data_IF_586211720748
#
_entry.id   IF_586211720748
#
_cell.length_a   1.000
_cell.length_b   1.000
_cell.length_c   1.000
_cell.angle_alpha   90.00
_cell.angle_beta   90.00
_cell.angle_gamma   90.00
#
_symmetry.space_group_name_H-M   'P 1'
#
loop_
_entity.id
_entity.type
_entity.pdbx_description
1 polymer ?
#
# COMPACT_ATOMS: atom_id res chain seq x y z
N UNK A 1 -8.36 -11.17 9.03
CA UNK A 1 -8.39 -12.33 10.83
C UNK A 1 -7.15 -11.23 11.21
N UNK A 2 -7.09 -11.50 12.67
CA UNK A 2 -5.84 -11.06 13.00
C UNK A 2 -4.97 -12.48 13.71
N UNK A 3 -3.76 -12.05 13.70
CA UNK A 3 -3.27 -13.30 14.34
C UNK A 3 -1.65 -12.44 15.41
N UNK A 4 -1.43 -13.33 16.09
CA UNK A 4 -0.12 -13.03 16.40
C UNK A 4 1.53 -13.63 15.28
N UNK A 5 2.15 -13.53 15.93
CA UNK A 5 3.09 -13.41 14.93
C UNK A 5 3.36 -14.92 15.07
N UNK A 6 3.83 -15.30 16.57
CA UNK A 6 3.54 -17.29 16.26
C UNK A 6 2.46 -18.07 15.62
N UNK A 7 1.66 -17.24 15.04
CA UNK A 7 0.44 -18.05 14.51
C UNK A 7 -0.81 -18.59 15.63
N UNK A 8 -0.55 -18.30 16.73
CA UNK A 8 -1.58 -18.32 17.31
C UNK A 8 -2.73 -17.38 18.11
N UNK A 9 -3.47 -17.33 18.65
CA UNK A 9 -4.65 -16.37 18.99
C UNK A 9 -5.06 -15.75 17.44
N UNK A 10 -5.59 -16.11 16.62
CA UNK A 10 -6.93 -16.09 15.67
C UNK A 10 -8.02 -15.48 15.99
N UNK A 11 -8.28 -14.16 16.07
CA UNK A 11 -9.21 -13.33 15.89
C UNK A 11 -9.94 -12.70 14.67
N UNK A 12 -11.16 -13.08 14.64
CA UNK A 12 -11.82 -11.97 13.47
C UNK A 12 -12.31 -10.97 14.16
N UNK A 13 -11.84 -9.68 13.85
CA UNK A 13 -12.28 -8.40 13.82
C UNK A 13 -13.57 -7.99 13.03
N UNK A 14 -13.60 -8.46 11.62
CA UNK A 14 -14.88 -7.62 10.60
C UNK A 14 -15.71 -9.01 10.99
N UNK A 15 -17.05 -8.76 10.56
CA UNK A 15 -18.39 -10.09 9.97
C UNK A 15 -18.67 -9.72 9.32
N UNK A 16 -18.58 -8.26 8.56
CA UNK A 16 -19.47 -8.02 7.29
C UNK A 16 -19.65 -9.00 6.12
N UNK A 17 -20.54 -9.28 5.71
CA UNK A 17 -20.61 -10.73 4.15
C UNK A 17 -19.46 -10.10 3.29
N UNK A 18 -19.92 -8.50 2.48
CA UNK A 18 -18.59 -7.92 2.00
C UNK A 18 -17.54 -7.82 2.22
N UNK A 19 -16.66 -7.89 1.18
CA UNK A 19 -15.17 -7.91 1.32
C UNK A 19 -14.32 -6.90 2.40
N UNK A 20 -13.28 -7.21 2.27
CA UNK A 20 -12.14 -6.27 3.15
C UNK A 20 -10.65 -6.49 2.92
N UNK A 21 -10.15 -5.74 2.39
CA UNK A 21 -9.02 -5.69 1.43
C UNK A 21 -7.33 -5.29 2.09
N UNK A 22 -6.44 -5.51 1.50
CA UNK A 22 -5.42 -4.31 2.07
C UNK A 22 -5.10 -3.36 3.31
N UNK A 23 -4.85 -4.41 4.43
CA UNK A 23 -4.91 -4.55 5.97
C UNK A 23 -3.42 -3.48 5.66
N UNK A 24 -3.33 -1.89 6.81
CA UNK A 24 -2.23 -1.24 6.78
C UNK A 24 -2.07 -1.05 8.61
N UNK A 25 -1.43 -1.28 9.49
CA UNK A 25 -1.09 -0.83 10.81
C UNK A 25 -0.72 0.59 10.83
N UNK A 26 -1.66 1.19 11.67
CA UNK A 26 -0.96 2.32 12.39
C UNK A 26 -0.05 1.80 13.11
N UNK A 27 1.49 3.31 13.21
CA UNK A 27 2.48 3.21 13.72
C UNK A 27 3.10 2.89 15.11
N UNK A 28 1.56 3.36 16.12
CA UNK A 28 1.28 2.91 17.03
C UNK A 28 0.91 1.68 17.34
N UNK A 29 0.34 0.70 16.41
CA UNK A 29 -0.21 -0.70 16.54
C UNK A 29 -1.79 -0.80 17.15
N UNK A 30 -2.39 0.46 17.21
CA UNK A 30 -3.67 0.59 17.89
C UNK A 30 -4.73 0.48 16.70
N UNK A 31 -4.26 0.51 15.66
CA UNK A 31 -5.43 0.77 14.50
C UNK A 31 -5.03 -0.04 13.76
N UNK A 32 -6.01 -0.35 12.30
CA UNK A 32 -5.94 -0.99 11.05
C UNK A 32 -6.81 -0.19 10.16
N UNK A 33 -6.21 0.51 9.06
CA UNK A 33 -6.74 1.22 8.49
C UNK A 33 -7.19 -0.16 6.77
N UNK A 34 -8.47 0.14 6.33
CA UNK A 34 -8.03 -1.28 4.84
C UNK A 34 -9.60 -0.61 4.23
N UNK A 35 -9.69 -1.48 3.05
CA UNK A 35 -10.23 -1.27 1.92
C UNK A 35 -11.42 -2.12 2.70
N UNK A 36 -13.06 -1.40 2.73
CA UNK A 36 -14.33 -2.32 2.80
C UNK A 36 -15.40 -2.07 1.81
N UNK A 37 -16.10 -2.86 1.16
CA UNK A 37 -16.89 -2.85 0.47
C UNK A 37 -18.55 -2.87 1.24
N UNK A 38 -18.38 -2.84 2.04
CA UNK A 38 -19.69 -2.57 3.10
C UNK A 38 -21.02 -1.86 3.19
N UNK A 39 -20.63 -0.80 2.32
CA UNK A 39 -21.22 0.22 1.53
C UNK A 39 -21.69 0.20 0.03
N UNK A 40 -20.99 -0.97 -0.53
CA UNK A 40 -21.62 -0.93 -2.23
C UNK A 40 -20.42 -0.25 -3.30
N UNK A 41 -19.13 0.68 -2.83
CA UNK A 41 -18.49 0.03 -3.39
C UNK A 41 -17.07 -0.01 -2.05
N UNK A 42 -15.83 -0.04 -2.37
CA UNK A 42 -14.93 -0.13 -1.72
C UNK A 42 -14.60 1.28 -1.29
N UNK A 43 -14.31 1.30 0.06
CA UNK A 43 -13.80 2.86 0.62
C UNK A 43 -12.94 2.30 1.59
N UNK A 44 -12.41 3.64 2.56
CA UNK A 44 -10.91 2.92 3.22
C UNK A 44 -11.87 3.30 4.83
N UNK A 45 -11.68 2.71 5.38
CA UNK A 45 -12.03 2.18 7.00
C UNK A 45 -10.80 2.07 7.72
N UNK A 46 -10.91 2.84 8.77
CA UNK A 46 -10.01 1.94 10.26
C UNK A 46 -10.78 1.46 11.05
N UNK A 47 -10.00 0.31 11.91
CA UNK A 47 -10.78 0.07 12.87
C UNK A 47 -9.33 0.14 14.24
N UNK A 48 -10.42 0.79 15.53
CA UNK A 48 -9.63 1.18 16.39
C UNK A 48 -9.88 -0.57 17.27
N UNK A 49 -8.65 -0.87 18.28
CA UNK A 49 -8.28 -2.29 18.34
C UNK A 49 -9.54 -2.42 19.88
N UNK A 50 -8.98 -1.28 20.48
CA UNK A 50 -9.69 -1.12 21.78
C UNK A 50 -10.87 -0.64 21.94
N UNK A 51 -11.49 0.08 21.27
CA UNK A 51 -12.61 0.41 21.43
C UNK A 51 -13.29 -0.65 20.06
N UNK A 52 -13.03 -1.77 19.08
CA UNK A 52 -13.57 -2.06 18.13
C UNK A 52 -14.72 -1.64 17.07
N UNK A 53 -14.59 0.17 17.39
CA UNK A 53 -15.78 1.01 15.95
C UNK A 53 -15.16 0.92 15.12
N UNK A 54 -15.60 1.07 13.82
CA UNK A 54 -15.00 1.31 12.84
C UNK A 54 -15.50 2.62 12.04
N UNK A 55 -14.50 3.18 11.54
CA UNK A 55 -14.41 4.57 11.19
C UNK A 55 -14.43 4.47 10.04
N UNK A 56 -15.82 4.38 8.90
CA UNK A 56 -15.33 5.36 7.42
C UNK A 56 -14.93 6.70 7.14
N UNK A 57 -13.44 6.46 6.81
CA UNK A 57 -12.82 7.69 6.25
C UNK A 57 -12.87 8.38 4.51
N UNK A 58 -13.29 7.45 3.45
CA UNK A 58 -13.77 7.99 2.39
C UNK A 58 -15.38 7.70 2.44
N UNK A 59 -16.00 8.39 1.86
CA UNK A 59 -17.66 8.25 1.16
C UNK A 59 -17.99 8.53 0.02
N UNK A 60 -17.49 8.17 -0.95
CA UNK A 60 -17.41 8.82 -2.59
C UNK A 60 -18.16 8.00 -3.41
N UNK A 61 -18.14 8.22 -4.69
CA UNK A 61 -18.93 7.39 -5.88
C UNK A 61 -17.89 5.90 -6.20
N UNK A 62 -16.56 6.88 -6.19
CA UNK A 62 -15.60 5.73 -6.67
C UNK A 62 -15.03 4.68 -5.59
N UNK A 63 -14.19 3.84 -6.39
CA UNK A 63 -13.39 2.92 -5.51
C UNK A 63 -11.88 3.59 -4.63
N UNK A 64 -12.02 3.53 -3.72
CA UNK A 64 -10.61 3.68 -2.75
C UNK A 64 -10.22 2.27 -2.46
N UNK A 65 -8.77 2.35 -2.20
CA UNK A 65 -7.96 0.82 -2.30
C UNK A 65 -6.50 1.00 -1.26
N UNK A 66 -5.86 -0.15 -0.90
CA UNK A 66 -4.27 0.16 -0.33
C UNK A 66 -4.63 1.50 0.46
N UNK A 67 -5.02 1.47 1.53
CA UNK A 67 -4.34 2.79 2.66
C UNK A 67 -3.43 1.96 3.42
N UNK A 68 -2.24 2.91 3.22
CA UNK A 68 -0.95 3.04 3.72
C UNK A 68 -0.54 4.30 4.82
N UNK A 69 -0.62 3.73 6.12
CA UNK A 69 -0.49 4.95 7.03
C UNK A 69 1.20 5.65 7.37
N UNK A 70 1.37 6.63 7.12
CA UNK A 70 2.77 7.77 7.42
C UNK A 70 2.79 7.25 8.73
N UNK A 71 4.43 6.89 8.93
CA UNK A 71 5.26 6.05 9.85
C UNK A 71 4.80 7.28 11.34
N UNK A 72 4.48 8.62 10.83
CA UNK A 72 3.72 9.61 12.28
C UNK A 72 2.84 9.31 12.44
N UNK A 73 1.67 8.53 11.83
CA UNK A 73 0.37 8.39 12.16
C UNK A 73 -0.38 9.70 11.88
N UNK A 74 -0.25 10.43 11.18
CA UNK A 74 -1.21 11.61 10.77
C UNK A 74 -1.95 11.75 9.66
N UNK A 75 -1.37 11.00 8.64
CA UNK A 75 -1.62 10.82 7.70
C UNK A 75 -1.99 9.25 7.16
N UNK A 76 -2.91 9.10 5.98
CA UNK A 76 -3.32 7.70 5.33
C UNK A 76 -3.03 8.72 3.67
N UNK A 77 -1.97 7.32 2.88
CA UNK A 77 -2.13 7.60 1.83
C UNK A 77 -2.77 6.20 1.25
N UNK A 78 -3.38 6.60 -0.33
CA UNK A 78 -4.75 5.22 -0.36
C UNK A 78 -4.53 5.73 -2.15
N UNK A 79 -5.14 4.73 -2.93
CA UNK A 79 -5.31 4.69 -4.52
C UNK A 79 -6.86 5.14 -4.53
N UNK A 80 -7.31 6.02 -5.37
CA UNK A 80 -8.37 6.69 -5.44
C UNK A 80 -8.71 6.43 -7.07
N UNK A 81 -9.58 5.85 -8.00
CA UNK A 81 -11.09 6.20 -8.79
C UNK A 81 -11.64 7.51 -9.54
N UNK A 82 -11.47 8.37 -8.06
CA UNK A 82 -12.51 9.39 -8.11
C UNK A 82 -12.01 10.80 -9.56
N UNK A 83 -11.14 10.67 -9.89
CA UNK A 83 -11.11 11.38 -11.32
C UNK A 83 -10.76 10.93 -12.79
N UNK A 84 -11.16 9.23 -12.45
CA UNK A 84 -11.33 8.66 -13.43
C UNK A 84 -10.59 7.17 -14.22
N UNK A 85 -9.25 7.93 -13.65
CA UNK A 85 -8.28 6.38 -13.19
C UNK A 85 -7.55 6.31 -11.71
N UNK A 86 -7.29 5.03 -11.65
CA UNK A 86 -6.61 5.41 -10.34
C UNK A 86 -5.33 6.15 -9.83
N UNK A 87 -4.94 6.68 -8.80
CA UNK A 87 -4.37 7.35 -8.71
C UNK A 87 -3.96 7.64 -7.05
N UNK A 88 -2.78 7.57 -6.56
CA UNK A 88 -2.46 8.39 -5.37
C UNK A 88 -3.18 8.99 -4.44
N UNK A 89 -3.70 9.27 -3.68
CA UNK A 89 -3.76 10.67 -2.63
C UNK A 89 -3.27 9.99 -1.44
N UNK A 90 -3.29 11.24 -0.40
CA UNK A 90 -3.14 11.46 0.54
C UNK A 90 -4.44 11.85 1.66
N UNK A 91 -4.51 11.82 2.87
CA UNK A 91 -5.56 12.30 3.76
C UNK A 91 -5.01 12.24 5.13
N UNK A 92 -5.10 13.34 5.78
CA UNK A 92 -5.03 13.03 7.41
C UNK A 92 -5.64 11.50 7.87
N UNK A 93 -5.43 11.10 9.09
CA UNK A 93 -5.63 9.98 9.57
C UNK A 93 -7.40 10.54 9.98
N UNK A 94 -7.93 11.15 10.00
CA UNK A 94 -8.93 11.51 10.57
C UNK A 94 -10.30 11.40 9.83
N UNK A 95 -9.60 11.43 7.92
CA UNK A 95 -10.09 11.26 6.70
C UNK A 95 -10.75 12.52 6.04
N UNK A 96 -9.84 14.10 6.82
CA UNK A 96 -10.00 15.19 6.37
C UNK A 96 -9.18 15.49 5.36
N UNK A 97 -8.90 17.01 4.96
CA UNK A 97 -8.00 17.23 3.98
C UNK A 97 -7.33 16.49 2.69
N UNK A 98 -8.25 15.75 2.21
CA UNK A 98 -7.87 14.77 1.15
C UNK A 98 -7.71 15.60 -0.16
N UNK A 99 -6.18 14.90 -0.56
CA UNK A 99 -5.01 16.08 -1.62
C UNK A 99 -4.75 14.27 -2.35
N UNK A 100 -4.60 15.06 -3.89
CA UNK A 100 -4.25 14.08 -4.93
C UNK A 100 -2.54 14.12 -5.14
N UNK A 101 -2.09 13.19 -5.59
CA UNK A 101 -0.30 13.36 -5.25
C UNK A 101 0.38 12.74 -6.79
N UNK A 102 -0.50 11.91 -7.56
CA UNK A 102 0.03 11.64 -8.56
C UNK A 102 -1.51 12.27 -9.80
N UNK A 103 -0.76 12.66 -10.85
CA UNK A 103 -2.01 12.90 -12.20
C UNK A 103 -1.09 12.34 -13.40
N UNK A 104 -1.81 11.39 -13.82
CA UNK A 104 -1.04 10.80 -15.30
C UNK A 104 -1.90 9.89 -15.28
N UNK A 105 -2.64 9.48 -16.95
CA UNK A 105 -3.81 8.56 -17.61
C UNK A 105 -3.58 7.37 -17.18
N UNK A 106 -2.18 6.87 -16.71
CA UNK A 106 -1.92 5.64 -16.25
C UNK A 106 -2.61 5.41 -14.81
N UNK A 107 -2.65 4.08 -14.33
CA UNK A 107 -2.98 3.51 -12.99
C UNK A 107 -2.14 3.44 -12.35
N UNK A 108 -2.34 4.58 -11.32
CA UNK A 108 -0.96 3.91 -9.96
C UNK A 108 -1.73 4.02 -8.90
N UNK A 109 -0.95 2.57 -7.79
CA UNK A 109 -1.82 1.87 -6.93
C UNK A 109 -0.63 1.43 -5.90
N UNK A 110 -1.28 1.17 -4.95
CA UNK A 110 -0.33 0.19 -3.51
C UNK A 110 0.87 1.50 -3.55
N UNK A 111 0.41 2.45 -2.48
CA UNK A 111 1.42 3.09 -1.82
C UNK A 111 2.16 3.30 -0.80
N UNK A 112 3.35 3.42 -0.37
CA UNK A 112 3.95 2.59 0.89
C UNK A 112 4.97 3.90 0.99
N UNK A 113 4.25 4.11 2.42
CA UNK A 113 5.49 5.55 3.35
C UNK A 113 6.73 4.90 3.29
N UNK A 114 7.62 5.58 3.21
CA UNK A 114 9.06 5.49 4.19
C UNK A 114 8.63 5.88 4.83
N UNK A 115 9.77 5.48 6.00
CA UNK A 115 9.89 5.10 7.64
C UNK A 115 10.25 6.44 7.73
N UNK A 116 11.12 7.65 7.42
CA UNK A 116 11.27 8.50 7.66
C UNK A 116 9.74 9.90 6.99
N UNK A 117 8.71 8.81 6.37
CA UNK A 117 8.01 10.01 6.18
C UNK A 117 7.85 10.91 4.71
N UNK A 118 8.91 11.01 4.17
CA UNK A 118 9.00 12.27 3.35
C UNK A 118 8.84 11.42 2.10
N UNK A 119 8.96 10.47 1.28
CA UNK A 119 8.28 9.22 0.33
C UNK A 119 7.68 8.59 0.38
N UNK A 120 6.94 8.51 -0.83
CA UNK A 120 5.95 7.13 -0.90
C UNK A 120 6.01 6.51 -2.29
N UNK A 121 6.39 5.49 -2.07
CA UNK A 121 6.90 4.32 -3.36
C UNK A 121 5.05 3.79 -3.68
N UNK A 122 5.06 3.30 -5.24
CA UNK A 122 3.75 3.16 -5.62
C UNK A 122 3.88 2.20 -6.75
N UNK A 123 3.00 1.53 -7.50
CA UNK A 123 2.80 0.66 -8.69
C UNK A 123 2.41 1.51 -9.58
N UNK A 124 2.87 1.56 -10.79
CA UNK A 124 2.66 2.57 -12.09
C UNK A 124 2.62 1.61 -13.50
N UNK A 125 1.19 1.95 -14.05
CA UNK A 125 1.36 1.62 -15.54
C UNK A 125 2.05 2.82 -16.43
N UNK A 126 2.74 3.38 -16.08
CA UNK A 126 2.88 4.27 -16.74
C UNK A 126 3.82 4.03 -18.25
N UNK A 127 4.73 3.19 -18.17
CA UNK A 127 5.72 2.62 -19.20
C UNK A 127 5.39 1.32 -20.05
N UNK A 128 3.87 1.32 -19.91
CA UNK A 128 2.81 -0.13 -20.45
C UNK A 128 2.98 -1.63 -19.66
N UNK A 129 3.59 -1.35 -18.54
CA UNK A 129 3.21 -2.28 -17.62
C UNK A 129 3.83 -1.95 -16.33
N UNK A 130 3.06 -3.13 -15.12
CA UNK A 130 3.57 -1.97 -13.51
C UNK A 130 4.80 -1.82 -13.37
N UNK A 131 5.32 -1.15 -12.82
CA UNK A 131 6.65 -0.41 -12.35
C UNK A 131 6.44 -0.22 -10.94
N UNK A 132 7.72 -0.16 -10.01
CA UNK A 132 7.89 0.85 -9.04
C UNK A 132 8.11 1.78 -9.63
N UNK A 133 7.69 2.94 -8.72
CA UNK A 133 7.99 4.09 -8.68
C UNK A 133 7.99 4.90 -7.31
N UNK A 134 9.06 5.87 -7.18
CA UNK A 134 8.77 6.75 -6.04
C UNK A 134 8.62 8.02 -6.31
N UNK A 135 8.04 9.02 -5.13
CA UNK A 135 7.94 10.50 -4.89
C UNK A 135 7.88 11.27 -3.63
N UNK A 136 8.27 12.14 -3.62
CA UNK A 136 8.40 13.05 -2.71
C UNK A 136 7.33 13.50 -2.20
N UNK A 137 6.73 13.79 -0.85
CA UNK A 137 5.13 13.98 -0.52
C UNK A 137 4.85 15.63 -0.54
N UNK A 138 6.00 16.18 -0.05
CA UNK A 138 6.07 17.84 -0.24
C UNK A 138 6.32 18.64 -2.10
N UNK A 139 7.06 17.85 -3.08
CA UNK A 139 7.40 17.68 -4.11
C UNK A 139 7.02 16.38 -4.99
N UNK A 140 6.37 16.33 -5.40
CA UNK A 140 6.10 15.07 -6.47
C UNK A 140 6.44 15.00 -8.01
N UNK A 141 8.15 15.05 -7.52
CA UNK A 141 9.03 14.50 -8.52
C UNK A 141 9.13 12.78 -8.03
N UNK A 142 8.28 12.70 -9.06
CA UNK A 142 8.27 11.25 -9.10
C UNK A 142 9.23 10.51 -10.13
N UNK A 143 9.90 9.20 -9.66
CA UNK A 143 10.94 9.01 -10.23
C UNK A 143 10.53 7.48 -10.55
N UNK A 144 11.29 6.47 -11.87
CA UNK A 144 10.88 5.71 -12.07
C UNK A 144 12.01 4.41 -11.07
N UNK A 145 11.98 3.41 -10.63
CA UNK A 145 12.95 2.84 -9.50
C UNK A 145 13.12 1.33 -10.30
N UNK A 146 12.05 0.67 -11.11
CA UNK A 146 12.43 -0.39 -11.67
C UNK A 146 12.26 -0.28 -13.05
N UNK A 147 12.70 -1.23 -14.37
CA UNK A 147 12.95 -1.21 -15.55
C UNK A 147 12.70 -2.71 -15.95
N UNK A 148 11.84 -3.48 -15.57
CA UNK A 148 11.54 -4.60 -15.78
C UNK A 148 10.59 -4.65 -17.40
N UNK A 149 10.79 -5.59 -17.98
CA UNK A 149 10.07 -6.10 -19.47
C UNK A 149 8.48 -6.53 -18.88
N UNK A 150 8.07 -6.90 -17.58
CA UNK A 150 7.34 -7.54 -17.16
C UNK A 150 6.55 -6.75 -15.98
N UNK A 151 6.17 -7.39 -15.12
CA UNK A 151 5.12 -6.53 -14.18
C UNK A 151 6.07 -6.56 -12.51
N UNK A 152 6.27 -5.68 -12.07
CA UNK A 152 6.77 -4.97 -11.10
C UNK A 152 5.98 -4.39 -10.07
N UNK A 153 5.33 -4.89 -8.93
CA UNK A 153 4.35 -4.52 -7.77
C UNK A 153 4.06 -4.29 -6.80
N UNK A 154 3.55 -4.13 -6.02
CA UNK A 154 3.07 -4.16 -4.49
C UNK A 154 4.56 -3.78 -3.22
N UNK A 155 4.81 -2.85 -3.65
CA UNK A 155 6.27 -2.07 -3.35
C UNK A 155 5.98 -2.00 -1.83
N UNK A 156 6.61 -2.36 -1.04
CA UNK A 156 6.92 -1.77 0.62
C UNK A 156 8.31 -1.49 1.36
N UNK A 157 7.94 -0.62 1.73
CA UNK A 157 9.97 -0.09 2.75
C UNK A 157 10.10 -1.20 3.91
N UNK A 158 11.45 -1.28 3.54
CA UNK A 158 12.02 -1.96 4.90
C UNK A 158 11.84 -0.79 6.09
N UNK A 159 11.61 -0.92 7.41
CA UNK A 159 11.68 -0.19 8.47
C UNK A 159 12.96 1.01 8.49
N UNK A 160 13.96 0.44 7.79
CA UNK A 160 15.60 1.34 7.76
C UNK A 160 15.69 2.19 6.95
N UNK A 161 14.42 1.88 6.06
CA UNK A 161 14.83 3.18 4.67
C UNK A 161 15.56 2.93 3.89
N UNK A 162 16.26 1.89 3.92
CA UNK A 162 17.38 2.00 3.02
C UNK A 162 17.11 0.66 1.76
N UNK A 163 15.75 -0.06 1.95
CA UNK A 163 15.83 -0.82 0.88
C UNK A 163 13.78 -1.38 0.46
N UNK A 164 13.64 -1.36 -0.31
CA UNK A 164 12.23 -1.49 -0.80
C UNK A 164 12.14 -3.69 -1.09
N UNK A 165 11.23 -4.04 -0.98
CA UNK A 165 10.64 -5.38 -1.37
C UNK A 165 9.17 -4.90 -2.51
N UNK A 166 9.28 -5.78 -3.45
CA UNK A 166 8.46 -5.92 -4.47
C UNK A 166 8.01 -7.20 -4.72
N UNK A 167 6.49 -7.54 -5.38
CA UNK A 167 6.66 -8.66 -6.20
C UNK A 167 6.82 -8.41 -7.41
N UNK A 168 7.52 -9.22 -8.40
CA UNK A 168 7.82 -9.42 -9.68
C UNK A 168 7.43 -10.29 -10.65
N UNK A 169 7.03 -10.47 -11.64
CA UNK A 169 7.08 -11.55 -12.53
C UNK A 169 8.45 -11.83 -13.93
N UNK A 170 9.54 -11.06 -13.56
CA UNK A 170 10.66 -11.16 -14.50
C UNK A 170 11.40 -12.37 -14.48
N UNK A 171 10.99 -13.57 -14.18
CA UNK A 171 11.49 -15.22 -13.64
C UNK A 171 10.55 -15.87 -13.95
N UNK A 172 9.37 -15.48 -14.64
CA UNK A 172 8.16 -16.06 -15.22
C UNK A 172 6.60 -16.43 -14.47
N UNK A 173 6.86 -16.26 -12.91
CA UNK A 173 6.38 -16.19 -12.15
C UNK A 173 6.41 -15.02 -11.15
N UNK A 174 5.16 -14.68 -10.23
CA UNK A 174 5.76 -13.51 -9.20
C UNK A 174 6.29 -14.17 -7.92
N UNK A 175 7.41 -13.42 -7.91
CA UNK A 175 8.24 -13.60 -6.59
C UNK A 175 8.56 -12.65 -5.53
N UNK A 176 9.48 -12.81 -4.53
CA UNK A 176 9.68 -11.34 -3.99
C UNK A 176 10.86 -11.07 -4.18
N UNK A 177 11.33 -9.87 -4.55
CA UNK A 177 12.79 -9.47 -4.85
C UNK A 177 12.65 -8.05 -3.28
N UNK A 178 14.08 -7.32 -3.92
CA UNK A 178 14.36 -7.02 -2.88
C UNK A 178 15.53 -5.48 -3.35
N UNK A 179 14.87 -4.43 -3.85
CA UNK A 179 16.53 -3.30 -4.05
C UNK A 179 16.17 -2.17 -3.16
N UNK A 180 17.66 -1.86 -3.49
CA UNK A 180 17.73 -0.41 -2.71
C UNK A 180 17.21 0.85 -2.50
N UNK A 181 16.58 1.37 -1.91
CA UNK A 181 15.63 2.98 -2.13
C UNK A 181 15.83 3.61 -3.20
N UNK A 182 17.14 3.45 -3.91
CA UNK A 182 17.54 4.20 -5.34
C UNK A 182 16.90 3.56 -6.51
N UNK A 183 16.13 2.21 -6.05
CA UNK A 183 16.16 1.62 -7.90
C UNK A 183 17.01 0.12 -7.84
N UNK A 184 18.21 0.61 -7.33
CA UNK A 184 19.30 -0.29 -7.80
C UNK A 184 19.73 -1.77 -6.87
N UNK A 185 20.34 -2.30 -7.07
CA UNK A 185 20.57 -3.89 -6.78
C UNK A 185 19.76 -4.48 -5.89
N UNK A 186 18.95 -4.80 -7.40
CA UNK A 186 17.68 -5.73 -7.08
C UNK A 186 18.23 -7.46 -7.38
N UNK A 187 17.68 -8.07 -6.34
CA UNK A 187 17.91 -9.31 -5.65
C UNK A 187 16.78 -9.98 -5.12
N UNK A 188 16.67 -11.54 -6.10
CA UNK A 188 15.48 -12.14 -5.68
C UNK A 188 15.42 -12.71 -4.35
N UNK A 189 14.47 -12.74 -3.16
CA UNK A 189 14.17 -13.76 -2.27
C UNK A 189 13.34 -15.08 -2.15
N UNK A 190 12.41 -15.11 -3.06
CA UNK A 190 11.52 -16.37 -2.88
C UNK A 190 11.88 -17.00 -4.37
N UNK A 191 11.73 -17.88 -4.63
CA UNK A 191 12.23 -19.01 -5.78
C UNK A 191 11.36 -20.36 -5.79
N UNK A 192 10.09 -19.96 -5.58
CA UNK A 192 9.37 -21.74 -6.17
C UNK A 192 8.40 -21.71 -6.91
N UNK A 193 7.93 -22.29 -7.63
CA UNK A 193 6.61 -22.71 -8.62
C UNK A 193 5.42 -21.81 -8.25
N UNK A 194 5.09 -21.94 -7.24
CA UNK A 194 3.91 -21.17 -6.75
C UNK A 194 4.24 -19.73 -6.66
N UNK A 195 2.92 -18.52 -6.64
CA UNK A 195 3.07 -16.98 -6.88
C UNK A 195 3.19 -16.74 -5.49
N UNK A 196 4.15 -15.78 -5.58
CA UNK A 196 4.12 -14.51 -4.05
C UNK A 196 3.81 -13.27 -4.70
N UNK A 197 2.99 -12.93 -3.83
CA UNK A 197 2.70 -11.44 -3.46
C UNK A 197 2.68 -10.64 -2.45
N UNK A 198 2.24 -9.69 -2.29
CA UNK A 198 1.70 -8.70 -1.12
C UNK A 198 3.30 -8.94 -0.22
N UNK A 199 4.72 -8.41 -0.22
CA UNK A 199 5.61 -8.17 0.31
C UNK A 199 5.20 -7.64 1.72
N UNK A 200 5.34 -8.51 2.74
CA UNK A 200 5.83 -6.99 4.51
C UNK A 200 6.93 -7.41 4.77
N UNK A 201 7.33 -6.13 5.83
CA UNK A 201 8.36 -6.45 6.06
C UNK A 201 8.17 -6.36 7.74
N UNK A 202 8.78 -7.11 8.62
CA UNK A 202 8.79 -7.30 9.79
C UNK A 202 8.78 -5.85 10.72
N UNK A 203 8.10 -5.11 11.64
CA UNK A 203 9.01 -4.64 12.28
C UNK A 203 10.05 -4.92 13.30
N UNK A 204 10.44 -3.44 13.70
CA UNK A 204 11.74 -3.76 14.49
C UNK A 204 12.22 -5.06 15.60
#
# INVERSE_FOLDING_TARGET
MLLKLDGTNATRRTKHPQEDHDPSWSPDGNKIAFSSGRNGNLEIYTLDLDRTDLTRLTNNISKDYDPSWSPNGDQIAFSSKRDGNFEIYVMKADGTDVTRLTNHNAEDYYPSWSPDGNRIAFSSKRDGNFEIYAMKVDRPHITRLTHSPDVDQDPTWAPSGNRIAFSSKRDGNFEIYVMKADGTDVTRLTNHNAEDYYPSWSPF
#
